data_IF_848510383322
#
_entry.id   IF_848510383322
#
_cell.length_a   1.000
_cell.length_b   1.000
_cell.length_c   1.000
_cell.angle_alpha   90.00
_cell.angle_beta   90.00
_cell.angle_gamma   90.00
#
_symmetry.space_group_name_H-M   'P 1'
#
loop_
_entity.id
_entity.type
_entity.pdbx_description
1 polymer ?
#
# COMPACT_ATOMS: atom_id res chain seq x y z
N UNK A 1 12.15 -5.84 4.87
CA UNK A 1 13.42 -5.10 5.47
C UNK A 1 13.24 -5.18 6.72
N UNK A 2 14.03 -4.67 7.83
CA UNK A 2 13.92 -4.97 9.33
C UNK A 2 14.37 -3.72 9.92
N UNK A 3 13.70 -3.17 10.70
CA UNK A 3 13.89 -2.00 11.58
C UNK A 3 14.87 -2.09 12.74
N UNK A 4 16.07 -1.81 12.91
CA UNK A 4 17.07 -1.42 13.86
C UNK A 4 17.41 0.20 13.98
N UNK A 5 17.84 0.21 14.86
CA UNK A 5 17.86 1.54 15.04
C UNK A 5 17.16 2.68 14.98
N UNK A 6 15.70 2.82 14.83
CA UNK A 6 15.03 3.12 13.68
C UNK A 6 15.05 3.45 12.40
N UNK A 7 16.09 2.60 11.42
CA UNK A 7 16.26 2.81 10.43
C UNK A 7 15.35 1.44 9.76
N UNK A 8 15.35 1.51 8.64
CA UNK A 8 15.18 0.47 7.39
C UNK A 8 16.16 0.22 6.64
N UNK A 9 16.58 -0.77 6.44
CA UNK A 9 17.43 -1.98 5.08
C UNK A 9 17.22 -2.94 4.48
N UNK A 10 17.76 -2.94 3.09
CA UNK A 10 17.50 -4.15 2.61
C UNK A 10 18.14 -4.92 2.81
N UNK A 11 17.61 -6.53 3.60
CA UNK A 11 18.43 -7.67 4.11
C UNK A 11 18.84 -8.64 3.14
N UNK A 12 17.88 -8.68 1.47
CA UNK A 12 18.14 -10.06 1.13
C UNK A 12 17.21 -9.06 -0.10
N UNK A 13 18.19 -9.63 -1.45
CA UNK A 13 17.74 -9.50 -2.58
C UNK A 13 17.34 -10.76 -3.52
N UNK A 14 16.09 -10.90 -3.99
CA UNK A 14 15.80 -12.16 -4.44
C UNK A 14 15.22 -11.10 -6.07
N UNK A 15 15.86 -12.38 -7.35
CA UNK A 15 14.86 -12.49 -8.57
C UNK A 15 14.67 -13.64 -8.96
N UNK A 16 13.40 -13.70 -9.32
CA UNK A 16 12.08 -14.30 -9.40
C UNK A 16 12.03 -14.69 -10.59
N UNK A 17 12.06 -16.08 -11.05
CA UNK A 17 11.60 -16.18 -12.39
C UNK A 17 10.03 -16.02 -12.73
N UNK A 18 9.01 -15.70 -12.16
CA UNK A 18 8.35 -15.26 -11.76
C UNK A 18 7.24 -15.26 -10.83
N UNK A 19 5.97 -14.61 -10.99
CA UNK A 19 5.13 -13.98 -9.83
C UNK A 19 3.97 -15.42 -9.61
N UNK A 20 3.98 -16.52 -9.35
CA UNK A 20 3.42 -17.48 -8.82
C UNK A 20 3.52 -18.27 -7.24
N UNK A 21 2.58 -18.19 -6.88
CA UNK A 21 2.71 -18.83 -5.32
C UNK A 21 3.94 -19.74 -4.87
N UNK A 22 4.21 -20.60 -5.67
CA UNK A 22 4.88 -21.41 -5.46
C UNK A 22 6.55 -20.97 -5.69
N UNK A 23 6.77 -19.80 -6.76
CA UNK A 23 8.31 -19.30 -6.19
C UNK A 23 8.02 -18.18 -5.49
N UNK A 24 7.14 -17.96 -4.80
CA UNK A 24 7.38 -16.78 -3.27
C UNK A 24 7.31 -18.01 -2.04
N UNK A 25 6.59 -18.76 -1.99
CA UNK A 25 6.90 -19.84 -1.08
C UNK A 25 8.43 -20.03 -1.04
N UNK A 26 9.05 -20.71 -2.28
CA UNK A 26 10.56 -21.21 -1.99
C UNK A 26 10.92 -19.75 -1.51
N UNK A 27 11.07 -18.35 -2.36
CA UNK A 27 12.19 -17.85 -1.93
C UNK A 27 11.50 -17.22 0.28
N UNK A 28 10.55 -17.51 0.51
CA UNK A 28 10.47 -17.46 1.97
C UNK A 28 11.00 -18.83 2.54
N UNK A 29 10.90 -19.79 2.17
CA UNK A 29 11.46 -21.02 3.08
C UNK A 29 12.76 -21.00 2.19
N UNK A 30 13.82 -20.25 1.86
CA UNK A 30 14.93 -19.79 1.65
C UNK A 30 15.67 -19.31 2.40
N UNK A 31 14.87 -17.62 3.14
CA UNK A 31 14.85 -16.43 3.48
C UNK A 31 15.07 -17.63 5.03
N UNK A 32 14.07 -18.28 5.18
CA UNK A 32 13.91 -19.32 6.34
C UNK A 32 15.34 -19.81 6.87
N UNK A 33 15.96 -20.50 6.07
CA UNK A 33 17.10 -21.29 6.17
C UNK A 33 17.80 -20.40 6.12
N UNK A 34 18.34 -19.54 5.69
CA UNK A 34 19.41 -18.10 6.15
C UNK A 34 19.07 -18.13 7.43
N UNK A 35 17.50 -17.23 7.62
CA UNK A 35 17.20 -16.67 9.37
C UNK A 35 16.13 -17.52 9.98
N UNK A 36 16.59 -19.08 10.83
CA UNK A 36 15.41 -19.61 11.05
C UNK A 36 14.72 -18.94 12.63
N UNK A 37 15.21 -18.10 12.96
CA UNK A 37 14.42 -17.43 13.87
C UNK A 37 13.71 -16.26 13.14
N UNK A 38 13.63 -16.03 11.59
CA UNK A 38 12.88 -15.03 11.01
C UNK A 38 11.16 -15.19 11.69
N UNK A 39 10.80 -14.39 12.66
CA UNK A 39 9.62 -14.40 12.99
C UNK A 39 9.08 -12.40 12.94
N UNK A 40 8.93 -12.53 11.52
CA UNK A 40 7.92 -10.99 11.89
C UNK A 40 6.33 -10.82 12.32
N UNK A 41 6.19 -9.91 12.89
CA UNK A 41 4.97 -9.47 13.10
C UNK A 41 4.42 -8.60 12.31
N UNK A 42 4.67 -8.23 11.25
CA UNK A 42 4.20 -7.67 10.05
C UNK A 42 4.60 -7.67 8.92
N UNK A 43 4.03 -8.18 7.67
CA UNK A 43 4.43 -7.94 6.28
C UNK A 43 3.95 -6.62 5.36
N UNK A 44 4.56 -5.43 5.04
CA UNK A 44 3.73 -4.59 4.01
C UNK A 44 4.49 -5.27 3.09
N UNK A 45 3.36 -5.16 1.97
CA UNK A 45 3.55 -5.54 0.70
C UNK A 45 2.69 -5.05 -0.56
N UNK A 46 2.73 -5.28 -1.51
CA UNK A 46 1.71 -5.11 -2.79
C UNK A 46 0.88 -5.61 -3.12
N UNK A 47 0.11 -4.88 -3.76
CA UNK A 47 -1.52 -5.96 -4.13
C UNK A 47 -1.14 -7.56 -5.05
N UNK A 48 -0.61 -8.16 -4.77
CA UNK A 48 -0.25 -9.54 -5.25
C UNK A 48 -0.65 -10.99 -4.57
N UNK A 49 -2.01 -11.17 -5.27
CA UNK A 49 -2.50 -12.32 -4.72
C UNK A 49 -1.68 -13.39 -4.46
N UNK A 50 -0.80 -14.02 -5.51
CA UNK A 50 -0.25 -15.21 -5.39
C UNK A 50 1.57 -14.75 -4.43
N UNK A 51 1.93 -13.95 -4.36
CA UNK A 51 2.77 -13.28 -2.81
C UNK A 51 1.96 -13.34 -1.65
N UNK A 52 0.86 -12.83 -1.41
CA UNK A 52 -0.14 -12.71 -0.33
C UNK A 52 0.05 -14.02 0.10
N UNK A 53 -0.43 -15.07 -0.60
CA UNK A 53 -0.76 -16.27 -0.05
C UNK A 53 0.13 -17.17 0.32
N UNK A 54 1.23 -16.70 -0.27
CA UNK A 54 2.80 -17.29 -0.23
C UNK A 54 3.49 -16.76 1.27
N UNK A 55 2.69 -15.67 1.89
CA UNK A 55 3.14 -14.74 2.90
C UNK A 55 2.33 -15.92 4.15
N UNK A 56 0.92 -15.95 4.22
CA UNK A 56 0.23 -16.80 5.03
C UNK A 56 0.32 -18.11 5.00
N UNK A 57 0.87 -18.44 4.24
CA UNK A 57 1.11 -19.83 4.41
C UNK A 57 2.73 -20.22 5.20
N UNK A 58 3.84 -19.35 5.15
CA UNK A 58 5.32 -19.20 5.57
C UNK A 58 5.15 -18.83 7.00
N UNK A 59 4.46 -17.36 6.59
CA UNK A 59 4.18 -17.17 8.16
C UNK A 59 2.78 -16.87 9.07
N UNK A 60 2.31 -17.67 9.12
CA UNK A 60 1.14 -18.33 10.25
C UNK A 60 1.05 -16.81 11.26
N UNK A 61 -0.39 -15.84 11.22
CA UNK A 61 -0.29 -15.20 12.30
C UNK A 61 0.36 -14.02 11.92
N UNK A 62 1.29 -13.26 10.62
CA UNK A 62 1.62 -12.63 10.54
C UNK A 62 0.56 -11.23 10.05
N UNK A 63 0.62 -10.02 10.35
CA UNK A 63 -0.54 -9.22 9.77
C UNK A 63 0.29 -9.01 8.39
N UNK A 64 -0.44 -9.01 7.32
CA UNK A 64 0.05 -8.85 5.46
C UNK A 64 -0.75 -7.44 5.77
N UNK A 65 -0.04 -6.47 5.71
CA UNK A 65 -0.54 -5.21 5.18
C UNK A 65 -0.11 -4.54 3.84
N UNK A 66 -1.40 -4.49 2.84
CA UNK A 66 -1.07 -3.77 1.74
C UNK A 66 -1.06 -1.96 1.36
N UNK A 67 0.20 -1.88 0.85
CA UNK A 67 0.56 -0.29 0.74
C UNK A 67 -0.61 0.97 -0.01
N UNK A 68 -0.91 1.32 0.73
CA UNK A 68 -1.87 2.66 0.28
C UNK A 68 -1.45 2.97 -1.09
N UNK A 69 -0.34 3.35 -1.27
CA UNK A 69 0.83 4.17 -2.46
C UNK A 69 -0.19 3.06 -3.54
N UNK A 70 -0.26 1.61 -3.43
CA UNK A 70 0.16 0.66 -4.40
C UNK A 70 -1.80 0.80 -4.53
N UNK A 71 -2.31 0.99 -3.59
CA UNK A 71 -3.90 0.77 -3.72
C UNK A 71 -4.26 2.08 -4.53
N UNK A 72 -3.49 3.32 -4.47
CA UNK A 72 -3.89 4.68 -5.19
C UNK A 72 -3.52 4.40 -6.70
N UNK A 73 -2.33 3.52 -6.91
CA UNK A 73 -1.98 3.51 -8.22
C UNK A 73 -3.00 2.92 -8.81
N UNK A 74 -3.49 1.67 -8.18
CA UNK A 74 -4.26 0.61 -8.48
C UNK A 74 -5.56 1.14 -8.87
N UNK A 75 -5.91 2.08 -8.22
CA UNK A 75 -7.04 2.80 -8.64
C UNK A 75 -6.91 3.92 -9.79
N UNK A 76 -5.76 4.04 -9.98
CA UNK A 76 -5.46 5.17 -11.80
C UNK A 76 -4.99 4.00 -12.53
N UNK A 77 -4.28 3.07 -12.32
CA UNK A 77 -4.51 1.98 -13.36
C UNK A 77 -6.03 1.97 -14.00
N UNK A 78 -7.21 1.27 -12.98
CA UNK A 78 -8.63 1.25 -13.23
C UNK A 78 -8.77 2.80 -14.01
N UNK A 79 -8.77 3.22 -13.93
CA UNK A 79 -9.58 4.50 -14.10
C UNK A 79 -9.13 5.44 -15.91
N UNK A 80 -7.75 4.15 -15.53
CA UNK A 80 -7.22 4.29 -17.28
C UNK A 80 -7.90 3.16 -18.11
N UNK A 81 -8.18 2.28 -17.82
CA UNK A 81 -8.96 1.18 -18.35
C UNK A 81 -10.30 1.42 -18.49
N UNK A 82 -10.57 2.43 -17.57
CA UNK A 82 -12.20 2.74 -18.19
C UNK A 82 -12.20 4.35 -18.95
N UNK A 83 -11.02 4.01 -20.02
CA UNK A 83 -10.85 5.10 -20.56
C UNK A 83 -10.81 6.60 -20.05
N UNK A 84 -10.94 6.69 -18.78
CA UNK A 84 -10.94 8.27 -18.29
C UNK A 84 -9.71 8.85 -17.84
N UNK A 85 -8.49 8.19 -18.13
CA UNK A 85 -7.26 9.21 -17.96
C UNK A 85 -6.73 10.10 -17.76
N UNK A 86 -7.50 10.97 -19.64
CA UNK A 86 -7.59 11.88 -19.76
C UNK A 86 -8.41 13.01 -18.86
N UNK A 87 -9.85 12.50 -18.68
CA UNK A 87 -10.40 13.83 -17.64
C UNK A 87 -9.76 13.45 -16.04
N UNK A 88 -8.82 12.27 -15.62
CA UNK A 88 -8.00 12.39 -14.47
C UNK A 88 -7.01 12.93 -14.76
N UNK A 89 -6.39 13.45 -15.52
CA UNK A 89 -5.39 14.41 -15.45
C UNK A 89 -6.35 15.58 -15.92
N UNK A 90 -7.33 15.96 -16.32
CA UNK A 90 -7.40 17.60 -17.03
C UNK A 90 -8.58 17.92 -15.87
N UNK A 91 -9.13 17.24 -15.33
CA UNK A 91 -10.19 18.05 -14.35
C UNK A 91 -9.98 17.55 -13.08
N UNK A 92 -9.76 18.56 -12.23
CA UNK A 92 -9.70 18.30 -11.13
C UNK A 92 -10.59 17.84 -10.03
N UNK A 93 -11.89 17.90 -10.08
CA UNK A 93 -13.11 17.30 -9.75
C UNK A 93 -13.02 15.80 -10.21
N UNK A 94 -13.44 15.55 -11.23
CA UNK A 94 -13.10 14.10 -11.64
C UNK A 94 -11.72 13.31 -10.65
N UNK A 95 -10.74 13.97 -11.09
CA UNK A 95 -9.78 13.27 -10.04
C UNK A 95 -9.79 13.20 -8.95
N UNK A 96 -10.86 14.23 -8.00
CA UNK A 96 -11.34 14.21 -6.70
C UNK A 96 -12.08 13.02 -5.90
N UNK A 97 -13.20 13.22 -7.32
CA UNK A 97 -13.85 12.11 -7.08
C UNK A 97 -13.52 10.44 -7.14
N UNK A 98 -12.72 10.12 -8.03
CA UNK A 98 -12.01 9.02 -8.32
C UNK A 98 -10.65 9.07 -7.00
N UNK A 99 -10.80 10.09 -6.86
CA UNK A 99 -9.82 9.82 -4.88
C UNK A 99 -10.82 9.12 -3.60
N UNK A 100 -11.55 10.08 -3.58
CA UNK A 100 -12.71 10.11 -2.87
C UNK A 100 -12.98 8.34 -2.82
N UNK A 101 -12.93 7.51 -3.52
CA UNK A 101 -13.27 6.37 -3.65
C UNK A 101 -12.13 5.70 -3.10
N UNK A 102 -10.81 6.20 -2.64
CA UNK A 102 -10.02 5.34 -2.04
C UNK A 102 -9.46 5.72 -0.64
N UNK A 103 -10.47 6.47 -0.32
CA UNK A 103 -10.63 6.82 1.02
C UNK A 103 -10.90 6.16 1.53
N UNK A 104 -12.30 5.58 1.09
CA UNK A 104 -12.98 4.28 1.78
C UNK A 104 -11.80 3.36 2.70
N UNK A 105 -10.56 3.30 2.21
CA UNK A 105 -9.42 2.72 3.08
C UNK A 105 -9.55 3.48 4.45
N UNK A 106 -9.52 4.70 4.94
CA UNK A 106 -9.70 5.20 6.57
C UNK A 106 -11.11 5.01 6.61
N UNK A 107 -12.20 4.48 6.49
CA UNK A 107 -13.47 4.31 6.77
C UNK A 107 -13.16 3.15 7.92
N UNK A 108 -13.41 3.16 9.41
CA UNK A 108 -13.57 2.04 9.87
C UNK A 108 -14.58 1.22 8.97
N UNK A 109 -14.19 -0.57 8.98
CA UNK A 109 -14.52 -1.60 7.91
C UNK A 109 -16.35 -1.64 8.69
N UNK A 110 -16.82 -1.71 9.67
CA UNK A 110 -18.19 -2.01 10.07
C UNK A 110 -19.22 -0.84 9.50
N UNK A 111 -18.75 0.35 9.23
CA UNK A 111 -19.21 1.32 8.19
C UNK A 111 -19.07 2.08 7.24
N UNK A 112 -17.82 0.61 6.29
CA UNK A 112 -17.90 0.43 5.04
C UNK A 112 -18.79 0.70 3.89
N UNK A 113 -20.26 -0.05 4.24
CA UNK A 113 -21.10 -0.32 3.72
C UNK A 113 -22.10 1.15 3.30
N UNK A 114 -22.22 1.88 4.21
CA UNK A 114 -23.01 3.37 4.48
C UNK A 114 -21.98 4.16 3.47
N UNK A 115 -21.02 4.08 3.86
CA UNK A 115 -20.07 4.78 2.99
C UNK A 115 -20.04 4.68 1.54
N UNK A 116 -19.59 3.50 1.26
CA UNK A 116 -20.27 3.27 -0.22
C UNK A 116 -21.83 3.45 -0.53
N UNK A 117 -22.82 3.21 0.10
CA UNK A 117 -24.54 3.36 -0.31
C UNK A 117 -24.17 5.12 -0.41
N UNK A 118 -23.65 6.40 0.37
CA UNK A 118 -23.14 7.51 0.19
C UNK A 118 -22.63 8.17 -0.82
N UNK A 119 -21.50 7.16 -1.40
CA UNK A 119 -20.77 7.77 -2.09
C UNK A 119 -21.43 6.85 -3.72
N UNK A 120 -21.88 5.96 -4.06
CA UNK A 120 -23.06 5.44 -5.13
C UNK A 120 -24.27 6.51 -5.05
N UNK A 121 -24.65 6.97 -4.09
CA UNK A 121 -25.95 8.28 -4.76
C UNK A 121 -24.53 9.30 -5.39
N UNK A 122 -23.62 9.49 -4.63
CA UNK A 122 -23.32 11.10 -5.04
C UNK A 122 -22.37 11.26 -5.84
N UNK A 123 -21.82 9.65 -6.35
CA UNK A 123 -20.70 10.24 -7.45
C UNK A 123 -21.40 9.75 -9.27
N UNK A 124 -20.57 10.99 -9.61
CA UNK A 124 -21.05 10.67 -11.24
C UNK A 124 -21.51 9.24 -12.09
N UNK A 125 -22.36 9.21 -12.79
CA UNK A 125 -22.88 7.76 -13.52
C UNK A 125 -21.35 7.27 -14.29
N UNK A 126 -20.78 7.98 -14.10
CA UNK A 126 -19.23 7.35 -15.20
C UNK A 126 -18.50 6.77 -14.32
N UNK A 127 -18.43 7.10 -12.69
CA UNK A 127 -17.71 6.22 -11.79
C UNK A 127 -17.83 5.55 -11.05
N UNK A 128 -19.12 5.51 -11.44
CA UNK A 128 -20.05 4.13 -10.81
C UNK A 128 -18.98 2.86 -10.86
N UNK A 129 -18.57 2.60 -12.44
CA UNK A 129 -17.51 1.44 -12.47
C UNK A 129 -16.34 1.42 -11.55
N UNK A 130 -16.37 2.61 -11.46
CA UNK A 130 -14.79 2.71 -10.52
C UNK A 130 -15.26 2.34 -8.63
N UNK A 131 -16.02 2.50 -8.24
CA UNK A 131 -16.99 2.14 -7.11
C UNK A 131 -17.03 0.79 -7.04
N UNK A 132 -17.69 0.51 -8.09
CA UNK A 132 -18.35 -1.24 -8.59
C UNK A 132 -16.95 -2.37 -8.53
N UNK A 133 -15.67 -1.73 -8.91
CA UNK A 133 -14.36 -2.23 -8.59
C UNK A 133 -14.01 -2.22 -7.61
N UNK A 134 -13.85 -1.29 -7.29
CA UNK A 134 -13.42 -1.34 -5.41
C UNK A 134 -14.32 -2.26 -4.83
N UNK A 135 -15.50 -2.18 -4.77
CA UNK A 135 -16.31 -3.42 -3.86
C UNK A 135 -16.02 -4.68 -4.57
N UNK A 136 -15.51 -5.11 -5.17
CA UNK A 136 -15.48 -6.15 -5.89
C UNK A 136 -14.32 -7.29 -5.06
N UNK A 137 -13.04 -5.94 -5.33
CA UNK A 137 -11.38 -6.33 -5.12
C UNK A 137 -11.42 -6.45 -3.80
N UNK A 138 -11.78 -5.51 -2.85
CA UNK A 138 -11.19 -4.48 -1.55
C UNK A 138 -12.37 -5.06 -0.64
N UNK A 139 -13.83 -3.97 -0.90
CA UNK A 139 -14.82 -4.45 0.38
C UNK A 139 -15.87 -5.41 0.05
N UNK A 140 -16.19 -6.20 -0.74
CA UNK A 140 -16.94 -7.62 -1.16
C UNK A 140 -18.10 -7.14 -0.95
N UNK A 141 -18.66 -7.20 -1.62
CA UNK A 141 -20.34 -6.93 -2.17
C UNK A 141 -21.01 -7.76 -1.28
N UNK A 142 -22.48 -7.43 -0.82
CA UNK A 142 -23.39 -8.05 -0.08
C UNK A 142 -24.33 -8.84 -0.87
N UNK A 143 -23.83 -10.18 -0.29
CA UNK A 143 -24.73 -11.09 -0.33
C UNK A 143 -26.13 -11.02 -0.95
N UNK A 144 -27.30 -11.46 -1.98
CA UNK A 144 -28.74 -11.07 -1.99
C UNK A 144 -29.64 -11.43 -0.67
N UNK A 145 -29.15 -12.45 -0.18
CA UNK A 145 -29.80 -12.57 1.77
C UNK A 145 -29.56 -11.51 2.45
N UNK A 146 -28.80 -11.06 2.52
CA UNK A 146 -27.83 -9.97 3.54
C UNK A 146 -27.26 -10.51 4.73
N UNK A 147 -27.23 -11.80 4.50
CA UNK A 147 -26.60 -12.70 5.63
C UNK A 147 -24.97 -13.05 5.17
N UNK A 148 -24.11 -12.10 4.80
CA UNK A 148 -22.79 -12.06 4.31
C UNK A 148 -22.13 -10.92 3.11
N UNK A 149 -21.16 -10.77 2.86
CA UNK A 149 -20.44 -10.66 2.02
C UNK A 149 -19.66 -11.74 1.25
N UNK A 150 -19.85 -11.39 -0.51
CA UNK A 150 -18.42 -12.77 -0.77
C UNK A 150 -17.52 -11.97 -0.72
N UNK A 151 -16.63 -12.82 -0.76
CA UNK A 151 -14.97 -12.69 -0.52
C UNK A 151 -14.52 -11.82 -1.09
N UNK A 152 -13.74 -10.74 -1.07
CA UNK A 152 -12.90 -9.21 -1.58
C UNK A 152 -11.64 -10.61 -2.37
N UNK A 153 -10.78 -9.98 -3.48
CA UNK A 153 -9.76 -10.61 -4.15
C UNK A 153 -8.78 -10.33 -2.88
N UNK A 154 -8.91 -9.04 -1.92
CA UNK A 154 -8.07 -8.99 -1.03
C UNK A 154 -8.78 -8.74 0.21
N UNK A 155 -8.45 -9.20 1.41
CA UNK A 155 -9.08 -9.12 2.85
C UNK A 155 -8.85 -7.46 3.28
N UNK A 156 -10.30 -7.07 3.96
CA UNK A 156 -10.38 -5.80 4.30
C UNK A 156 -9.04 -4.83 5.33
N UNK A 157 -8.57 -6.02 6.28
CA UNK A 157 -7.85 -6.23 7.51
C UNK A 157 -6.53 -5.62 6.46
N UNK A 158 -6.13 -6.16 5.40
CA UNK A 158 -4.92 -6.04 4.48
C UNK A 158 -4.92 -4.59 4.25
N UNK A 159 -6.08 -4.18 3.77
CA UNK A 159 -5.91 -2.81 2.95
C UNK A 159 -6.49 -1.99 3.64
N UNK A 160 -7.32 -1.63 4.78
CA UNK A 160 -7.75 -1.15 5.61
C UNK A 160 -6.82 0.04 6.43
N UNK A 161 -6.89 1.06 7.05
CA UNK A 161 -6.04 2.24 6.80
C UNK A 161 -6.50 2.64 8.61
N UNK A 162 -7.89 2.74 8.69
CA UNK A 162 -8.19 3.28 9.94
C UNK A 162 -7.62 2.60 11.13
N UNK A 163 -7.87 1.81 11.86
CA UNK A 163 -7.11 1.54 12.53
C UNK A 163 -5.34 1.81 12.75
N UNK A 164 -4.52 1.52 11.13
CA UNK A 164 -3.09 1.95 11.69
C UNK A 164 -3.41 3.56 11.50
N UNK A 165 -4.09 4.31 11.01
CA UNK A 165 -3.77 5.59 11.18
C UNK A 165 -4.06 6.06 12.59
N UNK A 166 -5.13 5.72 13.29
CA UNK A 166 -4.90 5.89 14.35
C UNK A 166 -4.20 5.49 15.51
N UNK A 167 -3.31 4.38 15.12
CA UNK A 167 -2.36 4.22 15.73
C UNK A 167 -1.06 5.00 15.65
N UNK A 168 -1.22 5.47 14.15
CA UNK A 168 -0.44 6.25 14.06
C UNK A 168 1.25 5.53 13.36
N UNK A 169 0.54 4.35 12.21
CA UNK A 169 1.63 3.71 11.87
C UNK A 169 1.85 3.41 10.39
N UNK A 170 2.86 3.19 9.94
CA UNK A 170 3.25 3.75 8.44
C UNK A 170 2.14 2.91 7.82
N UNK A 171 1.91 3.93 6.57
CA UNK A 171 1.02 3.81 5.76
C UNK A 171 1.32 3.49 4.02
N UNK A 172 2.49 3.51 4.05
CA UNK A 172 3.00 3.71 2.70
C UNK A 172 4.61 2.81 2.74
N UNK A 173 5.06 1.93 1.38
CA UNK A 173 5.94 1.60 1.64
C UNK A 173 7.60 2.03 1.17
N UNK A 174 7.33 3.32 1.60
CA UNK A 174 8.41 4.42 0.78
C UNK A 174 9.60 3.99 1.05
N UNK A 175 10.22 3.61 1.80
CA UNK A 175 11.40 2.46 1.89
C UNK A 175 11.85 1.88 0.93
N UNK A 176 10.85 0.96 0.44
CA UNK A 176 10.91 -0.31 -0.36
C UNK A 176 11.08 0.82 -1.80
N UNK A 177 10.27 1.59 -2.23
CA UNK A 177 10.13 2.66 -3.11
C UNK A 177 11.61 3.42 -3.60
N UNK A 178 11.85 3.86 -1.95
CA UNK A 178 13.20 4.79 -2.64
C UNK A 178 14.01 3.56 -2.71
N UNK A 179 14.37 2.95 -2.14
CA UNK A 179 15.47 1.51 -2.48
C UNK A 179 14.74 1.61 -3.75
N UNK A 180 13.88 0.80 -4.46
CA UNK A 180 13.82 0.64 -6.03
C UNK A 180 14.40 2.24 -7.21
N UNK A 181 14.00 3.20 -6.43
CA UNK A 181 14.40 4.37 -7.48
C UNK A 181 15.92 4.69 -7.28
N UNK A 182 16.50 4.19 -6.08
CA UNK A 182 17.70 4.05 -5.90
C UNK A 182 18.61 3.31 -6.83
N UNK A 183 17.91 1.83 -7.07
CA UNK A 183 18.77 0.30 -7.69
C UNK A 183 18.21 0.96 -9.19
N UNK A 184 17.11 1.63 -9.98
CA UNK A 184 16.64 2.27 -11.17
C UNK A 184 17.96 3.49 -11.54
N UNK A 185 17.88 3.91 -10.65
CA UNK A 185 19.38 5.32 -11.11
C UNK A 185 20.85 4.68 -11.27
N UNK A 186 21.17 3.19 -10.09
CA UNK A 186 22.19 2.97 -9.99
C UNK A 186 22.58 2.14 -11.46
N UNK A 187 21.61 1.64 -11.81
CA UNK A 187 21.58 0.86 -13.17
C UNK A 187 21.88 1.15 -14.49
N UNK A 188 21.34 2.72 -14.66
CA UNK A 188 20.97 3.14 -15.29
C UNK A 188 20.68 3.37 -16.81
N UNK A 189 20.03 2.10 -17.08
CA UNK A 189 19.59 1.05 -18.08
C UNK A 189 18.55 0.43 -18.08
N UNK A 190 17.56 0.60 -19.35
CA UNK A 190 15.91 -0.63 -18.63
C UNK A 190 16.31 -1.84 -18.81
N UNK A 191 17.44 -2.21 -19.57
CA UNK A 191 17.40 -3.95 -19.74
C UNK A 191 19.04 -4.56 -19.71
N UNK A 192 19.31 -4.24 -18.01
CA UNK A 192 21.02 -4.50 -17.89
C UNK A 192 21.56 -6.33 -17.68
N UNK A 193 22.12 -6.19 -18.38
CA UNK A 193 23.12 -7.91 -18.14
C UNK A 193 22.99 -8.13 -17.02
N UNK A 194 22.75 -9.56 -17.03
CA UNK A 194 23.08 -10.01 -15.27
C UNK A 194 24.25 -9.54 -14.78
N UNK A 195 25.59 -9.27 -15.12
CA UNK A 195 26.69 -8.49 -14.91
C UNK A 195 26.63 -7.06 -14.56
N UNK A 196 25.82 -6.85 -14.85
CA UNK A 196 25.22 -5.08 -14.91
C UNK A 196 24.72 -5.13 -13.80
N UNK A 197 23.71 -6.22 -13.56
CA UNK A 197 22.87 -5.98 -12.35
C UNK A 197 23.57 -6.40 -10.90
N UNK A 198 23.77 -7.60 -10.91
CA UNK A 198 24.46 -7.47 -9.87
C UNK A 198 25.76 -6.61 -9.48
N UNK A 199 26.42 -5.87 -10.56
CA UNK A 199 27.20 -4.92 -10.15
C UNK A 199 26.64 -3.80 -9.39
N UNK A 200 25.18 -3.67 -9.88
CA UNK A 200 24.90 -2.57 -9.26
C UNK A 200 23.87 -2.81 -8.01
N UNK A 201 24.03 -4.51 -7.78
CA UNK A 201 22.94 -4.42 -6.48
C UNK A 201 24.09 -4.59 -5.16
N UNK A 202 25.58 -4.74 -5.72
CA UNK A 202 27.03 -4.41 -4.98
C UNK A 202 27.20 -3.10 -4.58
N UNK A 203 27.43 -1.68 -5.97
CA UNK A 203 26.93 -0.98 -5.08
C UNK A 203 26.12 -0.21 -4.10
N UNK A 204 24.79 -0.54 -4.39
CA UNK A 204 23.64 -0.13 -3.78
C UNK A 204 24.12 -0.92 -2.50
N UNK A 205 24.37 -1.79 -1.93
CA UNK A 205 24.52 -2.30 -0.76
C UNK A 205 25.83 -1.70 -0.13
N UNK A 206 26.63 -1.43 -0.85
CA UNK A 206 27.76 -0.76 -0.14
C UNK A 206 27.37 0.12 0.44
N UNK A 207 26.64 1.18 -0.35
CA UNK A 207 26.24 2.72 0.53
C UNK A 207 24.77 2.35 1.12
N UNK A 208 24.26 1.10 1.82
CA UNK A 208 23.46 0.81 2.49
C UNK A 208 24.16 0.18 3.95
N UNK A 209 25.42 -0.38 3.56
CA UNK A 209 26.50 -0.50 4.39
C UNK A 209 26.71 0.27 5.36
N UNK A 210 27.58 1.56 4.65
CA UNK A 210 28.13 2.46 5.08
C UNK A 210 26.52 3.35 5.95
N UNK A 211 25.50 3.55 5.50
CA UNK A 211 24.37 3.93 5.89
C UNK A 211 23.88 2.94 7.46
N UNK A 212 24.31 2.20 7.80
CA UNK A 212 23.88 1.21 8.92
C UNK A 212 25.06 1.46 9.94
N UNK A 213 25.95 1.43 9.29
CA UNK A 213 27.25 1.90 10.28
C UNK A 213 27.10 3.55 10.65
N UNK A 214 26.67 4.77 10.64
CA UNK A 214 26.30 5.59 10.69
C UNK A 214 25.04 5.34 11.96
N UNK A 215 24.08 4.57 11.69
CA UNK A 215 23.42 4.48 13.18
C UNK A 215 23.94 3.09 13.90
N UNK A 216 24.79 2.97 13.29
CA UNK A 216 25.31 1.80 15.15
C UNK A 216 26.38 3.09 15.81
N UNK A 217 26.78 3.69 14.56
CA UNK A 217 27.74 5.36 15.80
C UNK A 217 26.79 6.33 16.33
N UNK A 218 25.28 6.28 16.15
CA UNK A 218 24.18 6.94 16.90
C UNK A 218 23.73 7.57 16.00
N UNK A 219 24.12 8.15 14.84
CA UNK A 219 23.24 9.27 13.58
C UNK A 219 21.60 8.51 14.15
N UNK A 220 21.13 9.59 13.92
CA UNK A 220 19.56 9.71 13.52
C UNK A 220 19.22 8.96 11.75
N UNK A 221 18.30 8.21 11.34
CA UNK A 221 18.18 8.14 10.24
C UNK A 221 17.15 9.67 9.99
N UNK A 222 17.23 9.84 8.38
CA UNK A 222 16.29 10.88 7.73
C UNK A 222 14.92 11.13 8.11
N UNK A 223 14.77 11.87 8.31
CA UNK A 223 12.98 12.34 8.75
C UNK A 223 12.39 11.79 7.57
N UNK A 224 11.28 11.47 7.69
CA UNK A 224 10.29 11.61 6.95
C UNK A 224 10.22 13.14 6.32
N UNK A 225 9.76 13.80 4.80
CA UNK A 225 9.75 14.74 4.41
C UNK A 225 8.15 15.34 5.01
N UNK A 226 8.61 16.49 5.01
CA UNK A 226 7.70 17.63 6.29
C UNK A 226 6.18 17.48 5.56
N UNK A 227 6.45 17.50 4.24
CA UNK A 227 4.77 17.69 3.12
C UNK A 227 4.16 16.18 3.56
N UNK A 228 4.92 15.11 3.80
CA UNK A 228 4.35 13.86 4.21
C UNK A 228 3.95 13.80 5.97
N UNK A 229 4.81 14.19 6.45
CA UNK A 229 4.12 14.52 7.91
C UNK A 229 3.06 14.98 7.76
N UNK A 230 3.10 16.14 7.43
CA UNK A 230 1.93 17.23 7.96
C UNK A 230 0.83 16.52 7.34
N UNK A 231 0.78 15.78 5.76
CA UNK A 231 -0.50 14.91 5.48
C UNK A 231 -0.98 14.05 6.10
N UNK A 232 -0.11 13.03 7.08
CA UNK A 232 0.01 12.25 8.32
C UNK A 232 -0.87 12.76 8.91
N UNK A 233 -0.87 13.77 9.86
CA UNK A 233 -1.00 14.72 11.01
C UNK A 233 -3.19 15.23 10.30
N UNK A 234 -2.57 15.85 9.16
CA UNK A 234 -4.11 16.04 8.76
C UNK A 234 -5.13 15.08 8.53
N UNK A 235 -4.77 13.55 8.47
CA UNK A 235 -5.50 12.59 7.96
C UNK A 235 -6.05 11.89 9.15
N UNK A 236 -5.01 12.13 10.38
CA UNK A 236 -5.05 11.51 11.55
C UNK A 236 -6.63 12.39 12.48
N UNK A 237 -6.02 13.61 11.90
CA UNK A 237 -7.24 14.28 11.86
C UNK A 237 -8.08 14.51 12.10
N UNK A 238 -8.48 13.97 10.83
CA UNK A 238 -9.81 13.91 10.05
C UNK A 238 -10.36 12.60 10.45
N UNK A 239 -9.27 11.35 10.28
CA UNK A 239 -9.89 10.24 10.61
C UNK A 239 -10.40 10.39 12.79
N UNK A 240 -9.76 10.90 13.41
CA UNK A 240 -10.23 11.06 14.89
C UNK A 240 -11.06 12.13 14.94
N UNK A 241 -11.23 12.91 14.51
CA UNK A 241 -12.29 14.18 15.13
C UNK A 241 -13.59 14.55 13.64
N UNK A 242 -13.35 13.74 13.02
CA UNK A 242 -14.52 13.92 11.80
C UNK A 242 -15.24 13.10 11.35
N UNK A 243 -14.70 11.94 11.97
CA UNK A 243 -14.96 10.50 11.16
C UNK A 243 -16.45 10.59 12.62
N UNK A 244 -17.92 11.03 12.38
CA UNK A 244 -18.86 11.15 12.61
C UNK A 244 -20.17 9.87 12.24
N UNK A 245 -19.94 8.64 12.74
CA UNK A 245 -21.03 7.77 11.73
C UNK A 245 -22.27 8.16 11.55
N UNK A 246 -22.85 9.21 12.14
CA UNK A 246 -24.31 9.91 11.43
C UNK A 246 -23.84 11.29 11.00
N UNK A 247 -22.58 11.67 10.40
CA UNK A 247 -22.23 12.94 10.29
C UNK A 247 -21.76 12.71 8.66
N UNK A 248 -21.73 13.89 7.93
CA UNK A 248 -21.33 14.00 6.50
C UNK A 248 -20.30 13.60 6.04
N UNK A 249 -20.14 11.83 5.86
CA UNK A 249 -19.52 11.19 4.94
C UNK A 249 -18.76 11.59 3.87
N UNK A 250 -19.46 11.99 2.96
CA UNK A 250 -19.01 12.95 1.75
C UNK A 250 -17.91 13.73 2.25
N UNK A 251 -18.42 14.62 2.89
CA UNK A 251 -17.92 15.61 3.44
C UNK A 251 -16.10 15.10 4.39
N UNK A 252 -16.13 14.16 4.62
CA UNK A 252 -15.28 13.53 5.50
C UNK A 252 -14.36 12.58 4.34
N UNK A 253 -14.60 11.63 3.59
CA UNK A 253 -13.93 11.15 2.46
C UNK A 253 -13.21 12.40 1.66
N UNK A 254 -13.92 13.21 0.90
CA UNK A 254 -13.59 14.08 0.30
C UNK A 254 -12.32 14.62 0.93
N UNK A 255 -12.59 15.16 2.48
CA UNK A 255 -11.10 15.76 3.45
C UNK A 255 -10.11 14.51 3.11
N UNK A 256 -10.08 13.45 2.91
CA UNK A 256 -9.15 12.64 3.32
C UNK A 256 -8.49 12.57 1.66
N UNK A 257 -9.37 12.63 0.39
CA UNK A 257 -9.05 12.73 -0.86
C UNK A 257 -7.92 14.15 -1.35
N UNK A 258 -7.86 15.02 -0.42
CA UNK A 258 -7.29 16.31 -0.11
C UNK A 258 -5.66 15.92 0.32
N UNK A 259 -5.19 14.88 1.11
CA UNK A 259 -4.31 15.05 1.73
C UNK A 259 -3.79 13.83 1.36
N UNK A 260 -3.67 13.32 -0.32
CA UNK A 260 -2.57 12.26 -0.84
C UNK A 260 -2.76 12.43 -2.27
N UNK A 261 -1.14 11.91 -3.02
CA UNK A 261 -1.39 11.71 -4.28
C UNK A 261 -1.50 10.30 -5.04
N UNK A 262 -1.57 10.48 -6.27
CA UNK A 262 -1.54 9.04 -7.10
C UNK A 262 -1.02 9.07 -8.10
#
# INVERSE_FOLDING_TARGET
MDTKNNGVYPKFYALLPNKSRATYSRMFDLIKNLKPNLSPTAIHCDFEQAAFAAMEDCFPGVNINGCFFHLAQNMKKHVAQLCHLTEYNNDAQFALNCKIVTSLAFDPVRHLDQAIDVLGNALPVALQPLLDWFEDNYAGRMNRRGDGRRLPLFPQEMWNLYQRTMNREDRTNNYAEAAHRRLQTELGVDHPTIWKFIDSLRKVQKGRDVHYEQLVAGNLPPLKKKKYRDADERILRLVRINFNADGDILQYLRGLAHNYET
#
